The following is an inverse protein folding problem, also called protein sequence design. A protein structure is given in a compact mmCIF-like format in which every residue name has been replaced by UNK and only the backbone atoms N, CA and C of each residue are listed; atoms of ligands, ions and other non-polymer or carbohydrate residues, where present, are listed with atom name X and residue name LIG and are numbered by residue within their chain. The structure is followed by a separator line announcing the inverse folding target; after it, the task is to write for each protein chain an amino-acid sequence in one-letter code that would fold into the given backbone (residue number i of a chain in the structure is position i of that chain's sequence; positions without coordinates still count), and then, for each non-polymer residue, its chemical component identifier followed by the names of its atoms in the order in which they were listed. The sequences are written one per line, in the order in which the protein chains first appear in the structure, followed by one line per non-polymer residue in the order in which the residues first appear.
data_IF_713276751370
#
_entry.id   IF_713276751370
#
_cell.length_a   1.000
_cell.length_b   1.000
_cell.length_c   1.000
_cell.angle_alpha   90.00
_cell.angle_beta   90.00
_cell.angle_gamma   90.00
#
_symmetry.space_group_name_H-M   'P 1'
#
loop_
_entity.id
_entity.type
_entity.pdbx_description
1 polymer ?
#
# COMPACT_ATOMS: atom_id res chain seq x y z
N UNK A 1 18.01 -11.83 5.97
CA UNK A 1 17.66 -11.82 4.51
C UNK A 1 16.11 -10.32 4.96
N UNK A 2 16.16 -9.70 4.03
CA UNK A 2 14.67 -8.94 4.63
C UNK A 2 13.96 -8.78 2.92
N UNK A 3 12.90 -8.74 2.79
CA UNK A 3 11.61 -8.74 1.87
C UNK A 3 11.51 -7.72 1.84
N UNK A 4 10.76 -7.15 0.69
CA UNK A 4 9.41 -6.00 0.64
C UNK A 4 8.43 -6.84 -0.53
N UNK A 5 7.21 -6.33 -0.42
CA UNK A 5 6.42 -6.51 -1.37
C UNK A 5 6.04 -5.26 -1.96
N UNK A 6 5.66 -5.33 -3.28
CA UNK A 6 5.57 -4.53 -4.24
C UNK A 6 4.04 -4.41 -4.66
N UNK A 7 3.52 -3.37 -5.01
CA UNK A 7 2.39 -3.16 -5.72
C UNK A 7 2.19 -2.34 -6.97
N UNK A 8 1.86 -2.62 -8.47
CA UNK A 8 1.93 -1.31 -9.31
C UNK A 8 0.60 -0.63 -8.75
N UNK A 9 0.72 0.87 -9.39
CA UNK A 9 -0.24 1.63 -8.88
C UNK A 9 -0.58 2.79 -10.46
N UNK A 10 -1.73 2.15 -10.64
CA UNK A 10 -2.23 3.52 -12.00
C UNK A 10 -2.08 4.91 -12.17
N UNK A 11 -2.26 5.11 -10.78
CA UNK A 11 -2.32 6.64 -10.63
C UNK A 11 -1.29 6.38 -9.37
N UNK A 12 -0.37 7.10 -8.76
CA UNK A 12 0.21 6.88 -7.78
C UNK A 12 -0.03 8.26 -7.04
N UNK A 13 -0.19 9.06 -7.35
CA UNK A 13 -0.48 10.50 -6.62
C UNK A 13 -2.08 9.62 -5.86
N UNK A 14 -3.11 9.26 -6.45
CA UNK A 14 -4.07 8.53 -5.40
C UNK A 14 -4.30 7.32 -4.69
N UNK A 15 -2.95 6.83 -4.76
CA UNK A 15 -2.95 5.94 -4.07
C UNK A 15 -1.78 6.01 -3.16
N UNK A 16 -0.65 7.41 -2.87
CA UNK A 16 -0.64 7.89 -1.39
C UNK A 16 -1.45 8.61 -1.26
N UNK A 17 -2.80 8.73 -1.39
CA UNK A 17 -3.36 9.72 -0.86
C UNK A 17 -4.37 8.87 0.59
N UNK A 18 -4.45 7.84 -0.91
CA UNK A 18 -5.23 6.74 0.19
C UNK A 18 -4.21 6.00 1.56
N UNK A 19 -3.10 5.78 1.24
CA UNK A 19 -2.53 4.85 1.86
C UNK A 19 -2.30 6.15 3.31
N UNK A 20 -1.84 7.35 2.86
CA UNK A 20 -2.15 8.54 4.27
C UNK A 20 -3.34 8.55 4.73
N UNK A 21 -4.24 8.68 3.72
CA UNK A 21 -6.18 9.19 4.71
C UNK A 21 -6.42 7.62 5.34
N UNK A 22 -6.43 6.72 4.98
CA UNK A 22 -7.04 5.67 5.74
C UNK A 22 -5.92 4.70 6.27
N UNK A 23 -4.67 4.41 5.93
CA UNK A 23 -4.04 3.88 6.54
C UNK A 23 -3.28 4.45 7.71
N UNK A 24 -2.97 5.61 7.43
CA UNK A 24 -2.66 6.68 8.29
C UNK A 24 -0.47 6.27 7.96
N UNK A 25 -0.35 5.65 6.66
CA UNK A 25 0.85 5.58 6.21
C UNK A 25 1.48 6.57 5.83
N UNK A 26 2.30 7.28 6.00
CA UNK A 26 3.82 8.66 5.34
C UNK A 26 4.62 7.25 4.68
N UNK A 27 5.23 8.11 3.65
CA UNK A 27 5.97 7.17 2.80
C UNK A 27 7.44 8.10 3.79
N UNK A 28 8.19 6.50 3.29
CA UNK A 28 9.46 6.67 4.21
C UNK A 28 10.65 7.17 3.09
N UNK A 29 10.44 6.59 1.06
CA UNK A 29 11.54 7.30 0.57
C UNK A 29 10.09 7.34 -0.73
N UNK A 30 10.20 8.15 -1.21
CA UNK A 30 10.16 8.17 -3.17
C UNK A 30 11.10 8.47 -3.72
N UNK A 31 11.31 7.49 -4.57
CA UNK A 31 12.58 7.71 -5.65
C UNK A 31 12.07 8.82 -6.82
N UNK A 32 13.57 9.05 -7.62
CA UNK A 32 13.15 9.55 -8.79
C UNK A 32 12.29 9.07 -9.92
N UNK A 33 12.27 7.66 -9.72
CA UNK A 33 11.29 6.84 -11.07
C UNK A 33 10.13 6.83 -10.39
N UNK A 34 9.73 7.58 -9.17
CA UNK A 34 8.48 7.75 -8.34
C UNK A 34 7.89 6.49 -7.86
N UNK A 35 8.97 5.82 -7.51
CA UNK A 35 8.38 4.52 -6.49
C UNK A 35 8.81 5.45 -5.06
N UNK A 36 7.23 4.77 -4.52
CA UNK A 36 6.76 5.32 -3.08
C UNK A 36 7.36 4.13 -2.03
N UNK A 37 7.50 4.24 -0.63
CA UNK A 37 7.80 3.18 -0.21
C UNK A 37 7.35 3.52 1.49
N UNK A 38 6.84 2.52 1.88
CA UNK A 38 6.15 2.56 3.35
C UNK A 38 6.90 1.50 4.44
N UNK A 39 6.85 1.62 5.60
CA UNK A 39 6.92 0.34 6.34
C UNK A 39 6.07 0.43 7.46
N UNK A 40 5.54 -1.13 7.09
CA UNK A 40 4.65 -1.71 7.90
C UNK A 40 4.62 -2.68 8.62
N UNK A 41 4.70 -3.11 9.82
CA UNK A 41 5.01 -3.76 10.78
C UNK A 41 6.54 -4.75 11.04
N UNK A 42 7.19 -3.56 10.14
CA UNK A 42 8.52 -4.28 10.03
C UNK A 42 9.30 -4.81 8.90
N UNK A 43 8.23 -4.68 7.62
CA UNK A 43 8.34 -5.17 6.28
C UNK A 43 7.89 -3.45 5.70
N UNK A 44 8.85 -3.63 4.36
CA UNK A 44 8.91 -2.49 3.34
C UNK A 44 7.65 -3.38 2.20
N UNK A 45 7.22 -2.15 1.95
CA UNK A 45 6.17 -1.72 0.66
C UNK A 45 6.66 -0.66 0.11
N UNK A 46 6.48 -1.63 -1.08
CA UNK A 46 6.83 -0.46 -2.27
C UNK A 46 5.67 -0.33 -3.31
N UNK A 47 5.03 0.99 -3.53
CA UNK A 47 4.17 1.32 -5.20
C UNK A 47 5.15 2.05 -5.64
N UNK A 48 4.64 1.54 -7.18
CA UNK A 48 5.28 1.97 -8.43
C UNK A 48 4.29 2.46 -9.46
N UNK A 49 4.72 3.31 -10.13
CA UNK A 49 3.87 3.74 -11.58
C UNK A 49 3.64 2.66 -12.50
N UNK A 50 2.62 2.11 -13.00
CA UNK A 50 2.35 1.01 -13.94
C UNK A 50 1.33 1.45 -14.86
N UNK A 51 1.06 0.99 -16.36
CA UNK A 51 -0.11 1.30 -17.30
C UNK A 51 -0.70 0.09 -17.19
N UNK A 52 -0.02 -1.12 -16.29
CA UNK A 52 -0.54 -2.38 -16.05
C UNK A 52 -0.95 -2.77 -14.68
N UNK A 53 -0.90 -1.83 -14.01
CA UNK A 53 -1.89 -2.15 -12.88
C UNK A 53 -3.30 -2.25 -12.93
N UNK A 54 -3.63 -3.28 -12.22
CA UNK A 54 -4.78 -4.09 -12.09
C UNK A 54 -5.34 -4.96 -13.28
N UNK A 55 -4.34 -5.15 -14.20
CA UNK A 55 -4.04 -6.22 -15.36
C UNK A 55 -4.11 -7.63 -14.78
N UNK A 56 -3.57 -7.45 -13.86
CA UNK A 56 -2.86 -9.04 -13.00
C UNK A 56 -3.76 -9.22 -11.58
N UNK A 57 -5.02 -9.77 -12.12
CA UNK A 57 -5.73 -10.10 -10.83
C UNK A 57 -5.00 -10.89 -9.89
N UNK A 58 -4.15 -11.55 -9.94
CA UNK A 58 -2.97 -12.26 -8.81
C UNK A 58 -2.39 -11.40 -7.90
N UNK A 59 -1.53 -10.13 -8.12
CA UNK A 59 -1.29 -9.38 -7.87
C UNK A 59 -1.76 -8.56 -6.10
N UNK A 60 -1.09 -8.86 -5.20
CA UNK A 60 -2.15 -8.63 -4.00
C UNK A 60 -1.00 -8.35 -3.22
N UNK A 61 -1.16 -8.06 -1.88
CA UNK A 61 -0.63 -7.97 -0.35
C UNK A 61 -1.55 -8.17 0.27
N UNK A 62 -1.24 -9.15 1.38
CA UNK A 62 -1.99 -9.63 2.36
C UNK A 62 -1.34 -8.87 3.60
N UNK A 63 -2.10 -7.95 4.47
CA UNK A 63 -1.87 -7.88 5.92
C UNK A 63 -2.26 -8.49 6.74
N UNK A 64 -1.83 -9.04 7.81
CA UNK A 64 -2.14 -10.15 8.97
C UNK A 64 -2.44 -9.29 9.94
N UNK A 65 -3.38 -9.26 10.69
CA UNK A 65 -3.89 -8.61 11.93
C UNK A 65 -4.50 -9.71 13.23
N UNK A 66 -5.12 -8.89 14.49
CA UNK A 66 -5.01 -9.77 15.49
C UNK A 66 -7.05 -10.22 15.02
N UNK A 67 -7.72 -9.10 14.58
CA UNK A 67 -8.75 -9.47 14.69
C UNK A 67 -9.32 -8.50 13.50
N UNK A 68 -9.90 -9.42 12.44
CA UNK A 68 -10.49 -9.04 11.03
C UNK A 68 -11.66 -8.18 11.11
N UNK A 69 -12.47 -8.60 12.05
CA UNK A 69 -13.63 -7.77 11.87
C UNK A 69 -13.32 -5.64 11.96
N UNK A 70 -12.75 -6.26 13.66
CA UNK A 70 -12.84 -4.59 14.12
C UNK A 70 -11.17 -3.92 12.87
N UNK A 71 -10.41 -4.78 12.12
CA UNK A 71 -9.83 -4.28 11.60
C UNK A 71 -10.73 -3.51 10.08
N UNK A 72 -11.41 -4.34 9.49
CA UNK A 72 -12.12 -4.21 8.50
C UNK A 72 -13.46 -2.66 8.53
N UNK A 73 -13.81 -2.69 9.88
CA UNK A 73 -14.80 -1.75 10.93
C UNK A 73 -13.86 -0.38 10.44
N UNK A 74 -12.74 -0.47 11.36
CA UNK A 74 -11.70 0.83 10.94
C UNK A 74 -11.31 1.31 9.80
N UNK A 75 -10.95 0.27 9.37
CA UNK A 75 -11.17 0.54 7.46
C UNK A 75 -11.62 1.41 6.64
N UNK A 76 -12.82 0.96 6.96
CA UNK A 76 -14.19 1.27 6.38
C UNK A 76 -14.71 2.94 7.12
N UNK A 77 -14.52 2.92 8.48
CA UNK A 77 -15.04 4.33 8.87
C UNK A 77 -14.38 5.13 8.48
N UNK A 78 -12.87 4.70 8.26
CA UNK A 78 -12.22 6.11 6.80
C UNK A 78 -12.09 6.54 5.65
N UNK A 79 -13.35 5.41 5.14
CA UNK A 79 -13.33 5.59 3.92
C UNK A 79 -12.75 4.83 2.85
N UNK A 80 -11.94 3.28 3.64
CA UNK A 80 -11.56 2.67 2.35
C UNK A 80 -12.78 2.01 1.49
#
# INVERSE_FOLDING_TARGET
MKFAATLPASDIERAKAWYSSVLHLEPTEITESGDVWYEIGGTRLMLYPSQFAGTNQATAVNIRVDDVEVSVAELKARGA
#
